data_IF_054465295407
#
_entry.id   IF_054465295407
#
_cell.length_a   1.000
_cell.length_b   1.000
_cell.length_c   1.000
_cell.angle_alpha   90.00
_cell.angle_beta   90.00
_cell.angle_gamma   90.00
#
_symmetry.space_group_name_H-M   'P 1'
#
loop_
_entity.id
_entity.type
_entity.pdbx_description
1 polymer ?
#
# COMPACT_ATOMS: atom_id res chain seq x y z
N UNK A 1 -16.58 -21.47 -91.17
CA UNK A 1 -15.30 -21.44 -90.58
C UNK A 1 -15.10 -20.65 -89.43
N UNK A 2 -13.82 -20.88 -88.44
CA UNK A 2 -13.75 -20.53 -87.38
C UNK A 2 -13.51 -19.52 -86.70
N UNK A 3 -13.99 -19.20 -85.83
CA UNK A 3 -12.67 -18.03 -84.85
C UNK A 3 -13.62 -17.53 -83.67
N UNK A 4 -13.27 -18.16 -82.57
CA UNK A 4 -12.75 -17.48 -80.83
C UNK A 4 -13.98 -16.77 -80.41
N UNK A 5 -14.79 -17.19 -79.52
CA UNK A 5 -14.57 -16.97 -77.80
C UNK A 5 -13.52 -15.60 -77.94
N UNK A 6 -14.34 -15.11 -77.07
CA UNK A 6 -13.79 -14.25 -75.75
C UNK A 6 -14.24 -13.44 -74.48
N UNK A 7 -14.25 -14.77 -73.63
CA UNK A 7 -14.28 -14.62 -72.29
C UNK A 7 -13.58 -12.73 -72.04
N UNK A 8 -14.80 -11.82 -71.46
CA UNK A 8 -14.03 -10.95 -70.73
C UNK A 8 -13.74 -11.38 -68.93
N UNK A 9 -12.54 -11.36 -68.73
CA UNK A 9 -12.50 -11.96 -67.17
C UNK A 9 -12.44 -10.93 -66.62
N UNK A 10 -13.76 -10.32 -66.00
CA UNK A 10 -13.18 -9.30 -64.84
C UNK A 10 -12.63 -9.40 -63.90
N UNK A 11 -11.92 -8.63 -63.61
CA UNK A 11 -10.86 -8.80 -61.78
C UNK A 11 -11.45 -8.17 -61.44
N UNK A 12 -12.19 -8.34 -60.35
CA UNK A 12 -12.80 -7.93 -59.04
C UNK A 12 -11.10 -7.76 -58.22
N UNK A 13 -10.87 -6.54 -58.34
CA UNK A 13 -9.82 -6.69 -56.99
C UNK A 13 -10.68 -6.26 -55.86
N UNK A 14 -10.52 -7.60 -55.19
CA UNK A 14 -11.67 -7.09 -53.36
C UNK A 14 -10.39 -6.64 -52.89
N UNK A 15 -10.48 -5.02 -52.12
CA UNK A 15 -9.82 -4.32 -51.48
C UNK A 15 -10.53 -5.09 -49.97
N UNK A 16 -9.40 -5.89 -49.61
CA UNK A 16 -9.94 -6.64 -48.24
C UNK A 16 -9.30 -5.69 -47.49
N UNK A 17 -10.04 -4.94 -46.78
CA UNK A 17 -9.72 -4.43 -45.45
C UNK A 17 -9.97 -5.38 -44.49
N UNK A 18 -8.69 -5.78 -44.18
CA UNK A 18 -9.05 -6.76 -43.31
C UNK A 18 -8.86 -5.34 -41.98
N UNK A 19 -9.65 -5.50 -41.20
CA UNK A 19 -10.21 -4.94 -39.37
C UNK A 19 -9.32 -5.94 -39.17
N UNK A 20 -8.22 -5.85 -38.77
CA UNK A 20 -7.34 -6.92 -37.43
C UNK A 20 -8.03 -6.11 -35.97
N UNK A 21 -8.45 -7.09 -35.92
CA UNK A 21 -9.28 -7.13 -34.27
C UNK A 21 -8.30 -7.88 -33.46
N UNK A 22 -7.43 -6.22 -32.84
CA UNK A 22 -6.79 -6.28 -32.14
C UNK A 22 -7.30 -6.69 -30.87
N UNK A 23 -7.46 -7.81 -30.08
CA UNK A 23 -7.91 -8.17 -28.94
C UNK A 23 -6.98 -7.37 -28.02
N UNK A 24 -7.54 -6.54 -27.40
CA UNK A 24 -6.89 -5.53 -26.60
C UNK A 24 -6.41 -6.24 -25.20
N UNK A 25 -5.28 -5.99 -25.26
CA UNK A 25 -5.05 -7.13 -23.69
C UNK A 25 -4.74 -6.34 -22.42
N UNK A 26 -6.27 -6.66 -22.24
CA UNK A 26 -6.14 -6.12 -20.44
C UNK A 26 -5.50 -6.68 -19.51
N UNK A 27 -4.84 -5.79 -18.73
CA UNK A 27 -3.97 -6.27 -17.64
C UNK A 27 -4.90 -6.92 -16.38
N UNK A 28 -4.29 -7.74 -15.38
CA UNK A 28 -4.89 -7.87 -13.94
C UNK A 28 -4.00 -6.95 -13.33
N UNK A 29 -3.66 -6.28 -12.67
CA UNK A 29 -2.53 -5.46 -11.59
C UNK A 29 -3.08 -5.79 -10.49
N UNK A 30 -2.25 -6.02 -9.41
CA UNK A 30 -2.18 -6.55 -7.65
C UNK A 30 -1.12 -5.64 -7.13
N UNK A 31 -1.48 -5.76 -5.99
CA UNK A 31 -0.64 -5.67 -5.01
C UNK A 31 0.96 -5.87 -5.33
N UNK A 32 2.34 -5.25 -4.87
CA UNK A 32 3.14 -6.25 -4.91
C UNK A 32 3.24 -6.92 -3.72
N UNK A 33 3.78 -8.09 -3.50
CA UNK A 33 3.59 -9.23 -2.60
C UNK A 33 5.01 -8.64 -1.59
N UNK A 34 4.36 -8.25 0.04
CA UNK A 34 5.01 -8.17 0.81
C UNK A 34 6.32 -9.11 0.87
N UNK A 35 7.56 -8.62 1.22
CA UNK A 35 8.62 -8.61 1.42
C UNK A 35 9.40 -9.15 3.01
N UNK A 36 7.98 -9.05 3.63
CA UNK A 36 8.30 -8.72 5.38
C UNK A 36 8.50 -10.38 6.12
N UNK A 37 9.15 -10.51 6.40
CA UNK A 37 10.07 -11.55 6.80
C UNK A 37 9.83 -11.45 8.13
N UNK A 38 8.84 -12.33 9.06
CA UNK A 38 8.79 -12.06 10.15
C UNK A 38 9.48 -12.92 11.24
N UNK A 39 9.97 -13.79 10.96
CA UNK A 39 11.24 -14.37 11.31
C UNK A 39 12.66 -14.25 11.58
N UNK A 40 13.21 -13.08 10.25
CA UNK A 40 14.26 -11.97 10.08
C UNK A 40 14.15 -10.68 10.03
N UNK A 41 13.47 -10.04 10.59
CA UNK A 41 13.47 -8.92 10.70
C UNK A 41 14.73 -8.18 11.12
N UNK A 42 15.11 -6.84 10.07
CA UNK A 42 17.02 -6.67 10.51
C UNK A 42 16.67 -5.32 10.36
N UNK A 43 16.37 -4.50 9.50
CA UNK A 43 15.79 -3.46 8.87
C UNK A 43 14.80 -2.90 8.03
N UNK A 44 14.27 -2.59 8.83
CA UNK A 44 12.73 -2.02 8.00
C UNK A 44 12.21 -0.48 9.22
N UNK A 45 11.22 0.33 8.47
CA UNK A 45 9.82 0.65 9.62
C UNK A 45 8.56 0.20 8.98
N UNK A 46 7.78 -0.32 10.09
CA UNK A 46 7.03 -1.04 9.88
C UNK A 46 5.66 -0.13 10.51
N UNK A 47 4.22 -0.43 9.77
CA UNK A 47 3.27 0.18 10.78
C UNK A 47 3.06 -1.18 11.77
N UNK A 48 2.61 -1.18 12.86
CA UNK A 48 2.50 -2.31 14.07
C UNK A 48 1.52 -2.11 14.93
N UNK A 49 0.57 -2.82 15.48
CA UNK A 49 -0.14 -2.58 16.72
C UNK A 49 0.24 -3.67 17.69
N UNK A 50 0.36 -2.73 18.97
CA UNK A 50 0.28 -3.40 20.43
C UNK A 50 -0.37 -2.33 21.08
N UNK A 51 0.01 -2.99 22.67
CA UNK A 51 -0.48 -2.36 23.72
C UNK A 51 0.51 -2.12 24.70
N UNK A 52 0.34 -0.87 25.62
CA UNK A 52 1.81 -1.29 26.75
C UNK A 52 1.42 -2.20 27.31
N UNK A 53 0.99 -3.17 27.48
CA UNK A 53 0.85 -4.05 28.43
C UNK A 53 1.86 -5.50 27.39
N UNK A 54 2.03 -5.10 26.09
CA UNK A 54 2.67 -6.22 24.92
C UNK A 54 4.04 -6.04 25.16
N UNK A 55 4.31 -4.86 26.40
CA UNK A 55 5.99 -4.83 26.77
C UNK A 55 6.25 -5.43 27.38
N UNK A 56 7.74 -6.31 27.17
CA UNK A 56 8.05 -7.70 28.48
C UNK A 56 9.62 -6.72 28.97
N UNK A 57 9.21 -5.50 29.84
CA UNK A 57 10.08 -4.86 30.69
C UNK A 57 11.31 -5.88 31.26
N UNK A 58 10.93 -7.11 31.10
CA UNK A 58 12.16 -7.47 31.87
C UNK A 58 13.14 -8.26 30.73
N UNK A 59 12.30 -8.73 29.76
CA UNK A 59 13.61 -9.34 28.77
C UNK A 59 13.61 -8.14 27.51
N UNK A 60 13.26 -7.37 27.65
CA UNK A 60 13.45 -5.47 27.25
C UNK A 60 12.93 -6.32 25.51
N UNK A 61 12.21 -6.68 25.64
CA UNK A 61 11.01 -6.73 23.99
C UNK A 61 9.55 -6.08 23.73
N UNK A 62 9.36 -5.99 22.82
CA UNK A 62 7.38 -6.11 22.87
C UNK A 62 6.92 -6.94 21.87
N UNK A 63 6.43 -7.42 21.71
CA UNK A 63 5.10 -8.24 21.40
C UNK A 63 4.18 -6.88 20.07
N UNK A 64 4.47 -7.38 18.93
CA UNK A 64 3.88 -6.79 18.13
C UNK A 64 3.14 -7.17 17.29
N UNK A 65 2.09 -7.08 16.29
CA UNK A 65 1.16 -7.09 15.35
C UNK A 65 1.92 -6.12 13.77
N UNK A 66 2.85 -6.71 13.16
CA UNK A 66 2.96 -6.31 11.90
C UNK A 66 2.31 -6.11 10.79
N UNK A 67 2.17 -5.02 10.11
CA UNK A 67 1.48 -4.70 8.85
C UNK A 67 2.61 -3.87 7.55
N UNK A 68 2.01 -4.31 6.46
CA UNK A 68 2.96 -3.76 5.53
C UNK A 68 1.60 -2.66 4.91
N UNK A 69 2.23 -1.95 3.74
CA UNK A 69 1.31 -1.38 2.98
C UNK A 69 1.08 -2.29 1.59
N UNK A 70 0.04 -1.82 1.12
CA UNK A 70 -0.11 -2.14 -0.38
C UNK A 70 0.10 -1.31 -1.41
N UNK A 71 1.32 -1.71 -1.87
CA UNK A 71 2.15 -0.79 -2.99
C UNK A 71 1.77 -1.74 -4.15
N UNK A 72 1.71 -0.76 -5.38
CA UNK A 72 1.23 -0.78 -6.89
C UNK A 72 2.42 -0.51 -7.64
N UNK A 73 3.07 -1.47 -8.75
CA UNK A 73 4.43 -1.04 -9.40
C UNK A 73 3.72 0.26 -10.27
N UNK A 74 5.08 1.40 -10.32
CA UNK A 74 4.29 2.68 -10.93
C UNK A 74 4.44 2.15 -12.84
N UNK A 75 5.32 0.95 -13.18
CA UNK A 75 5.38 0.77 -14.52
C UNK A 75 4.29 0.04 -15.22
N UNK A 76 3.62 -0.08 -14.39
CA UNK A 76 2.58 -0.50 -14.18
C UNK A 76 1.24 0.11 -14.39
N UNK A 77 0.65 0.87 -13.14
CA UNK A 77 0.18 1.84 -13.12
C UNK A 77 0.11 2.73 -14.39
N UNK A 78 1.54 3.13 -14.84
CA UNK A 78 1.50 4.24 -15.63
C UNK A 78 0.74 3.48 -17.35
N UNK A 79 0.63 2.54 -17.32
CA UNK A 79 0.21 1.99 -18.59
C UNK A 79 -1.43 1.27 -18.59
N UNK A 80 -1.57 1.87 -16.88
CA UNK A 80 -3.38 1.49 -16.93
C UNK A 80 -4.00 2.02 -18.07
N UNK A 81 -4.98 1.23 -18.55
CA UNK A 81 -6.48 1.62 -19.36
C UNK A 81 -7.30 0.70 -18.91
N UNK A 82 -8.45 1.64 -19.98
CA UNK A 82 -9.78 1.40 -19.30
C UNK A 82 -10.01 -0.15 -20.09
N UNK A 83 -10.79 -0.91 -19.32
CA UNK A 83 -10.79 -2.54 -19.56
C UNK A 83 -9.83 -3.20 -18.80
N UNK A 84 -8.54 -2.97 -18.12
CA UNK A 84 -8.12 -3.32 -16.88
C UNK A 84 -8.67 -3.67 -15.68
N UNK A 85 -8.12 -4.36 -15.21
CA UNK A 85 -8.81 -5.01 -13.31
C UNK A 85 -7.57 -4.73 -12.43
N UNK A 86 -7.71 -3.78 -11.24
CA UNK A 86 -7.22 -3.70 -10.27
C UNK A 86 -7.66 -4.61 -8.91
N UNK A 87 -6.76 -5.42 -8.58
CA UNK A 87 -6.93 -5.88 -7.40
C UNK A 87 -7.11 -5.01 -6.45
N UNK A 88 -8.22 -4.74 -5.59
CA UNK A 88 -8.32 -4.02 -4.18
C UNK A 88 -8.60 -5.03 -3.13
N UNK A 89 -8.68 -4.56 -1.93
CA UNK A 89 -9.25 -5.60 -0.59
C UNK A 89 -9.93 -6.60 -1.27
N UNK A 90 -9.23 -7.78 -1.98
CA UNK A 90 -9.40 -9.08 -2.52
C UNK A 90 -10.36 -8.85 -3.94
N UNK A 91 -10.97 -7.85 -3.52
CA UNK A 91 -12.00 -7.17 -4.74
C UNK A 91 -11.05 -7.24 -6.08
N UNK A 92 -12.08 -7.64 -7.59
CA UNK A 92 -11.37 -6.82 -8.65
C UNK A 92 -12.55 -5.69 -9.03
N UNK A 93 -11.72 -4.84 -9.68
CA UNK A 93 -12.27 -3.62 -10.19
C UNK A 93 -12.30 -3.34 -11.64
N UNK A 94 -12.65 -3.48 -11.99
CA UNK A 94 -13.08 -3.18 -13.91
C UNK A 94 -12.75 -1.47 -13.53
N UNK A 95 -11.36 -1.07 -14.59
CA UNK A 95 -11.31 0.33 -14.96
C UNK A 95 -12.43 0.83 -16.25
N UNK A 96 -13.25 1.03 -15.56
CA UNK A 96 -14.22 2.06 -16.56
C UNK A 96 -14.39 3.76 -16.96
N UNK A 97 -13.52 4.21 -15.74
CA UNK A 97 -13.01 5.39 -15.51
C UNK A 97 -11.31 5.63 -15.56
N UNK A 98 -10.98 6.16 -15.74
CA UNK A 98 -9.62 7.30 -14.99
C UNK A 98 -9.86 8.93 -14.99
N UNK A 99 -9.60 9.12 -13.90
CA UNK A 99 -9.07 10.58 -14.03
C UNK A 99 -8.23 11.27 -13.22
N UNK A 100 -7.19 11.78 -13.33
CA UNK A 100 -5.60 12.13 -13.07
C UNK A 100 -5.76 13.68 -12.44
N UNK A 101 -5.52 13.84 -11.40
CA UNK A 101 -5.40 15.49 -10.78
C UNK A 101 -4.30 15.64 -9.67
N UNK A 102 -5.31 15.36 -8.50
CA UNK A 102 -4.49 15.58 -6.97
C UNK A 102 -3.86 13.61 -6.56
N UNK A 103 -4.40 12.94 -7.41
CA UNK A 103 -3.93 11.41 -7.73
C UNK A 103 -4.90 10.97 -8.47
N UNK A 104 -4.22 9.86 -8.57
CA UNK A 104 -4.87 9.01 -10.30
C UNK A 104 -6.23 8.10 -9.34
N UNK A 105 -7.30 8.34 -9.47
CA UNK A 105 -8.66 8.31 -9.71
C UNK A 105 -9.60 7.61 -10.28
N UNK A 106 -9.79 5.98 -10.01
CA UNK A 106 -10.25 4.72 -10.57
C UNK A 106 -11.66 4.69 -10.52
N UNK A 107 -12.69 4.91 -11.30
CA UNK A 107 -14.23 4.50 -11.30
C UNK A 107 -15.06 5.88 -9.88
N UNK A 108 -14.28 6.86 -10.21
CA UNK A 108 -14.48 8.35 -9.45
C UNK A 108 -13.70 7.84 -7.48
N UNK A 109 -12.86 6.81 -7.43
CA UNK A 109 -12.54 6.72 -6.36
C UNK A 109 -13.10 5.95 -4.94
N UNK A 110 -12.91 5.76 -3.99
CA UNK A 110 -13.12 5.03 -2.70
C UNK A 110 -15.06 5.19 -2.44
N UNK A 111 -15.19 6.59 -2.71
CA UNK A 111 -16.54 7.13 -1.83
C UNK A 111 -17.77 6.21 -3.18
N UNK A 112 -17.01 6.19 -4.22
CA UNK A 112 -17.55 5.22 -5.52
C UNK A 112 -17.47 4.01 -5.62
N UNK A 113 -16.83 3.24 -4.81
CA UNK A 113 -16.38 1.47 -5.03
C UNK A 113 -15.29 1.60 -6.01
N UNK A 114 -14.67 2.84 -5.83
CA UNK A 114 -13.33 2.74 -7.06
C UNK A 114 -11.52 2.65 -6.11
N UNK A 115 -10.60 3.36 -7.03
CA UNK A 115 -9.85 2.80 -6.35
C UNK A 115 -9.19 4.85 -6.65
N UNK A 116 -8.72 4.94 -5.72
CA UNK A 116 -7.86 6.40 -5.39
C UNK A 116 -6.37 5.87 -5.06
N UNK A 117 -5.06 6.46 -5.79
CA UNK A 117 -3.82 5.55 -5.80
C UNK A 117 -3.07 7.52 -5.71
N UNK A 118 -1.88 7.40 -5.00
CA UNK A 118 -1.15 8.44 -4.86
C UNK A 118 0.32 7.77 -5.27
N UNK A 119 1.30 8.13 -5.84
CA UNK A 119 3.02 7.85 -5.83
C UNK A 119 3.18 8.12 -4.39
N UNK A 120 3.83 6.80 -4.26
CA UNK A 120 4.75 6.73 -3.10
C UNK A 120 6.49 6.23 -3.17
N UNK A 121 6.87 6.08 -2.29
CA UNK A 121 8.61 5.51 -1.97
C UNK A 121 8.91 4.65 -2.94
N UNK A 122 9.87 4.35 -3.37
CA UNK A 122 10.56 3.93 -4.55
C UNK A 122 9.99 3.56 -5.56
N UNK A 123 9.67 4.25 -6.92
CA UNK A 123 9.18 3.73 -7.92
C UNK A 123 7.60 2.77 -7.79
N UNK A 124 6.62 2.97 -6.55
CA UNK A 124 5.26 2.83 -6.35
C UNK A 124 4.42 3.55 -6.09
N UNK A 125 3.21 2.63 -6.52
CA UNK A 125 1.74 3.56 -5.86
C UNK A 125 1.09 3.07 -4.55
N UNK A 126 0.56 3.70 -3.96
CA UNK A 126 -0.16 3.24 -2.74
C UNK A 126 -1.66 3.59 -3.01
N UNK A 127 -2.40 2.71 -2.31
CA UNK A 127 -4.03 3.46 -2.19
C UNK A 127 -4.21 4.73 -1.19
N UNK A 128 -4.79 5.62 -1.45
CA UNK A 128 -4.99 6.56 -0.82
C UNK A 128 -6.26 6.80 0.09
N UNK A 129 -6.42 5.85 1.30
CA UNK A 129 -8.27 5.87 2.07
C UNK A 129 -8.20 7.56 2.34
N UNK A 130 -9.25 7.34 3.40
CA UNK A 130 -10.06 8.53 3.96
C UNK A 130 -8.79 8.78 4.90
N UNK A 131 -8.60 10.25 5.39
CA UNK A 131 -7.36 10.77 5.93
C UNK A 131 -5.98 10.55 5.43
N UNK A 132 -6.13 10.14 4.50
CA UNK A 132 -4.70 10.55 3.86
C UNK A 132 -4.23 9.17 4.28
N UNK A 133 -4.55 7.83 4.59
CA UNK A 133 -4.53 6.55 5.06
C UNK A 133 -3.94 5.50 3.89
N UNK A 134 -2.68 4.98 4.08
CA UNK A 134 -2.91 3.48 3.43
C UNK A 134 -3.78 2.53 3.45
N UNK A 135 -4.17 1.68 2.52
CA UNK A 135 -4.40 0.17 2.91
C UNK A 135 -3.12 -0.78 3.53
N UNK A 136 -3.13 -1.01 4.53
CA UNK A 136 -2.76 -2.03 5.42
C UNK A 136 -2.78 -3.17 5.20
N UNK A 137 -2.17 -3.99 5.05
CA UNK A 137 -2.29 -5.41 4.89
C UNK A 137 -1.60 -6.23 6.44
N UNK A 138 -2.25 -7.39 7.30
CA UNK A 138 -1.99 -8.00 8.42
C UNK A 138 -0.87 -8.92 7.73
N UNK A 139 0.74 -8.72 8.33
CA UNK A 139 1.40 -9.74 8.07
C UNK A 139 1.70 -11.04 9.40
N UNK A 140 1.65 -10.75 10.54
CA UNK A 140 1.44 -11.26 11.57
C UNK A 140 1.84 -10.91 12.52
N UNK A 141 2.15 -11.62 13.70
CA UNK A 141 3.04 -11.28 15.05
C UNK A 141 4.15 -11.96 15.18
N UNK A 142 5.19 -10.68 15.62
CA UNK A 142 6.24 -11.00 16.26
C UNK A 142 6.60 -10.30 17.44
N UNK A 143 7.38 -11.00 18.23
CA UNK A 143 8.43 -9.88 19.11
C UNK A 143 10.00 -9.99 19.19
N UNK A 144 10.17 -8.49 19.29
CA UNK A 144 11.78 -8.23 19.34
C UNK A 144 12.13 -7.42 20.35
N UNK A 145 13.29 -7.69 20.54
CA UNK A 145 14.33 -7.00 21.67
C UNK A 145 14.14 -5.23 21.65
N UNK A 146 14.18 -4.62 22.60
CA UNK A 146 14.71 -2.99 22.37
C UNK A 146 16.18 -3.08 22.10
N UNK A 147 16.30 -2.52 21.56
CA UNK A 147 17.82 -1.28 21.61
C UNK A 147 17.86 -0.93 23.09
N UNK A 148 19.64 -0.79 22.70
CA UNK A 148 20.01 -0.22 24.64
C UNK A 148 20.06 1.51 23.82
N UNK A 149 19.18 1.77 22.95
CA UNK A 149 19.26 3.16 22.37
C UNK A 149 17.59 3.29 22.21
N UNK A 150 16.94 2.81 22.84
CA UNK A 150 15.49 2.94 22.52
C UNK A 150 14.50 3.67 22.96
N UNK A 151 13.60 4.44 21.98
CA UNK A 151 12.87 5.79 22.30
C UNK A 151 11.74 5.77 21.58
N UNK A 152 10.85 6.49 22.57
CA UNK A 152 9.46 6.50 22.08
C UNK A 152 9.08 7.79 21.73
N UNK A 153 8.59 8.19 20.14
CA UNK A 153 8.12 9.87 19.82
C UNK A 153 6.69 9.84 20.14
N UNK A 154 6.54 10.28 20.62
CA UNK A 154 4.87 10.47 20.96
C UNK A 154 4.02 11.57 20.77
N UNK A 155 2.89 11.78 19.82
CA UNK A 155 2.48 12.87 20.07
C UNK A 155 1.86 13.53 21.00
N UNK A 156 1.03 14.49 20.62
CA UNK A 156 -0.03 15.30 21.64
C UNK A 156 -1.21 14.99 21.11
N UNK A 157 -2.06 15.51 22.19
CA UNK A 157 -3.37 15.29 21.87
C UNK A 157 -4.25 16.15 20.46
N UNK A 158 -3.95 17.13 20.28
CA UNK A 158 -4.05 17.78 18.90
C UNK A 158 -3.03 17.64 17.80
N UNK A 159 -3.33 18.42 16.80
CA UNK A 159 -2.24 18.13 15.31
C UNK A 159 -0.88 18.79 15.33
N UNK A 160 -1.27 20.29 16.68
CA UNK A 160 0.23 21.19 16.53
C UNK A 160 1.01 21.10 18.05
N UNK A 161 0.44 20.34 18.86
CA UNK A 161 1.29 19.88 19.78
C UNK A 161 2.11 19.03 19.61
N UNK A 162 3.66 19.47 19.99
CA UNK A 162 5.11 19.07 20.03
C UNK A 162 4.78 17.61 20.40
N UNK A 163 5.88 17.10 19.23
CA UNK A 163 6.48 15.60 19.75
C UNK A 163 6.74 15.07 21.33
N UNK A 164 6.79 14.85 22.07
CA UNK A 164 7.15 14.02 23.29
C UNK A 164 8.18 12.57 22.54
N UNK A 165 9.72 13.39 23.14
CA UNK A 165 10.56 12.08 23.21
C UNK A 165 11.13 11.56 24.37
N UNK A 166 10.35 10.22 24.51
CA UNK A 166 10.81 9.48 25.80
C UNK A 166 12.30 8.98 25.52
N UNK A 167 12.98 8.90 26.29
CA UNK A 167 14.64 7.95 26.31
C UNK A 167 14.49 7.56 27.64
N UNK A 168 13.89 7.34 28.48
CA UNK A 168 14.44 7.03 30.11
C UNK A 168 13.44 6.53 30.66
N UNK A 169 12.89 5.77 31.94
CA UNK A 169 11.77 5.84 32.46
C UNK A 169 9.91 5.12 31.29
N UNK A 170 10.58 4.38 30.76
CA UNK A 170 9.65 4.02 29.12
C UNK A 170 8.29 3.86 29.91
N UNK A 171 9.03 2.72 30.89
CA UNK A 171 7.49 2.12 31.46
C UNK A 171 6.55 2.60 32.34
N UNK A 172 7.04 3.82 33.15
CA UNK A 172 6.55 4.93 33.87
C UNK A 172 5.74 6.04 33.19
N UNK A 173 6.39 6.28 32.08
CA UNK A 173 5.72 6.88 30.95
C UNK A 173 4.63 6.65 30.30
N UNK A 174 4.20 5.16 29.71
CA UNK A 174 3.72 4.42 29.25
C UNK A 174 2.45 4.65 30.17
N UNK A 175 2.59 4.17 31.74
CA UNK A 175 1.54 3.95 32.58
C UNK A 175 1.00 5.17 33.17
N UNK A 176 1.69 6.11 33.14
CA UNK A 176 1.08 7.32 33.32
C UNK A 176 0.09 8.29 32.40
N UNK A 177 0.16 8.08 31.03
CA UNK A 177 -0.63 8.24 29.88
C UNK A 177 -2.41 8.15 29.96
N UNK A 178 -2.92 8.48 29.52
CA UNK A 178 -4.33 8.53 29.59
C UNK A 178 -4.00 7.56 28.68
N UNK A 179 -5.59 7.24 29.46
CA UNK A 179 -6.21 5.19 28.80
C UNK A 179 -6.44 5.23 27.50
N UNK A 180 -7.07 6.15 26.91
CA UNK A 180 -6.83 6.12 25.65
C UNK A 180 -5.71 5.97 24.57
N UNK A 181 -5.09 6.34 25.11
CA UNK A 181 -3.47 6.18 24.54
C UNK A 181 -2.68 5.22 24.77
N UNK A 182 -3.04 4.27 25.66
CA UNK A 182 -2.60 2.62 25.63
C UNK A 182 -2.48 2.27 24.50
N UNK A 183 -3.63 2.08 23.33
CA UNK A 183 -3.36 1.60 22.16
C UNK A 183 -2.58 1.80 21.05
N UNK A 184 -1.39 1.44 20.30
CA UNK A 184 -0.82 1.52 19.47
C UNK A 184 -1.11 0.66 18.18
N UNK A 185 -1.91 1.72 17.07
CA UNK A 185 -2.59 1.05 15.71
C UNK A 185 -1.66 1.26 14.65
N UNK A 186 -1.34 0.16 13.86
CA UNK A 186 -1.25 0.81 12.13
C UNK A 186 -1.56 2.03 11.77
N UNK A 187 -2.45 2.60 11.91
CA UNK A 187 -2.50 4.23 11.41
C UNK A 187 -1.87 4.71 11.66
N UNK A 188 -1.50 4.91 12.61
CA UNK A 188 -0.67 6.06 13.44
C UNK A 188 1.04 5.85 13.81
N UNK A 189 1.45 4.65 14.13
CA UNK A 189 2.24 4.20 14.67
C UNK A 189 3.21 3.72 13.59
N UNK A 190 4.83 3.68 13.98
CA UNK A 190 5.69 3.21 13.00
C UNK A 190 6.77 2.47 13.67
N UNK A 191 7.21 1.68 13.60
CA UNK A 191 8.13 0.59 14.45
C UNK A 191 9.44 1.08 13.90
N UNK A 192 10.62 1.39 13.68
CA UNK A 192 11.68 1.48 13.47
C UNK A 192 12.75 0.35 14.04
N UNK A 193 13.37 -0.79 13.17
CA UNK A 193 14.27 -1.58 13.14
C UNK A 193 15.10 -1.62 12.81
N UNK A 194 16.20 -2.09 13.55
CA UNK A 194 17.57 -1.82 13.03
C UNK A 194 18.64 -2.74 13.80
N UNK A 195 19.51 -3.94 13.13
CA UNK A 195 19.90 -4.95 13.67
C UNK A 195 19.05 -5.72 13.97
N UNK A 196 17.92 -6.33 13.95
CA UNK A 196 17.23 -6.77 14.30
C UNK A 196 16.45 -6.70 16.00
N UNK A 197 16.92 -5.11 16.11
CA UNK A 197 16.37 -4.25 17.52
C UNK A 197 15.33 -3.42 17.32
N UNK A 198 13.97 -3.42 17.74
CA UNK A 198 13.46 -2.02 18.00
C UNK A 198 14.34 -0.49 18.54
N UNK A 199 14.95 0.30 17.36
CA UNK A 199 15.21 1.72 17.97
C UNK A 199 14.59 2.61 17.87
N UNK A 200 13.25 2.88 17.15
CA UNK A 200 12.24 3.83 17.39
C UNK A 200 10.99 3.56 17.47
N UNK A 201 10.07 3.90 18.01
CA UNK A 201 8.62 4.05 18.19
C UNK A 201 8.18 5.26 17.99
N UNK A 202 7.53 5.82 16.83
CA UNK A 202 6.73 7.14 16.31
C UNK A 202 5.13 6.79 16.74
N UNK A 203 4.54 7.27 17.08
CA UNK A 203 3.09 7.37 16.91
C UNK A 203 2.66 8.89 16.91
N UNK A 204 2.05 9.16 15.55
CA UNK A 204 1.81 10.18 14.99
C UNK A 204 0.41 10.82 15.40
N UNK A 205 -0.11 12.03 15.53
CA UNK A 205 -1.38 12.41 15.55
C UNK A 205 -2.55 11.96 14.50
N UNK A 206 -3.53 11.39 14.53
CA UNK A 206 -4.27 10.89 13.39
C UNK A 206 -5.53 11.57 14.01
N UNK A 207 -6.51 12.40 13.30
CA UNK A 207 -7.84 12.56 13.01
C UNK A 207 -8.76 11.72 14.05
#
# INVERSE_FOLDING_TARGET
MRQLSLIALCVFALVGCTVKDTKQKHTFIKPIPSNINLSAIKDATIPAVFSISDFNWSEKSLFMTVYSIDLYDSTEISKLQLGDTILFRNEKIIVDKIEEDKYLTINGGIEYGGVELAAYEGETYRVQLMDDHPQYTKEGKVQLPLSNTFTIIDCGDNPEDPYDTIRTNHRQRLENMKEYKHDFIELNTRVKIENGRITNITRRWIP
#
